data_IF_227670597763
#
_entry.id   IF_227670597763
#
_cell.length_a   1.000
_cell.length_b   1.000
_cell.length_c   1.000
_cell.angle_alpha   90.00
_cell.angle_beta   90.00
_cell.angle_gamma   90.00
#
_symmetry.space_group_name_H-M   'P 1'
#
loop_
_entity.id
_entity.type
_entity.pdbx_description
1 polymer ?
#
# COMPACT_ATOMS: atom_id res chain seq x y z
N UNK A 1 0.61 10.19 16.08
CA UNK A 1 0.73 9.28 15.04
C UNK A 1 0.33 10.12 13.80
N UNK A 2 0.20 9.25 12.94
CA UNK A 2 -0.18 10.35 11.50
C UNK A 2 -1.19 8.90 10.63
N UNK A 3 -2.04 9.94 10.18
CA UNK A 3 -3.58 9.77 9.56
C UNK A 3 -3.66 10.34 8.21
N UNK A 4 -3.69 9.41 7.24
CA UNK A 4 -3.62 9.28 5.59
C UNK A 4 -4.79 8.87 5.35
N UNK A 5 -6.09 9.75 5.07
CA UNK A 5 -7.57 9.48 4.21
C UNK A 5 -7.04 8.90 2.60
N UNK A 6 -7.22 8.29 2.18
CA UNK A 6 -7.12 7.92 0.78
C UNK A 6 -8.23 7.01 0.08
N UNK A 7 -8.46 7.84 -1.00
CA UNK A 7 -9.52 6.80 -2.09
C UNK A 7 -8.85 5.66 -2.46
N UNK A 8 -9.27 4.63 -2.36
CA UNK A 8 -8.93 3.37 -3.45
C UNK A 8 -9.32 2.83 -4.69
N UNK A 9 -8.81 2.95 -5.32
CA UNK A 9 -9.68 2.35 -6.76
C UNK A 9 -8.76 0.98 -6.82
N UNK A 10 -10.20 0.32 -7.00
CA UNK A 10 -9.65 -1.62 -7.09
C UNK A 10 -9.89 -1.63 -8.93
N UNK A 11 -8.50 -1.95 -9.31
CA UNK A 11 -8.63 -2.39 -11.04
C UNK A 11 -7.91 -3.63 -11.25
N UNK A 12 -9.61 -4.86 -11.84
CA UNK A 12 -8.77 -5.77 -12.58
C UNK A 12 -8.97 -5.78 -13.94
N UNK A 13 -7.76 -6.08 -14.19
CA UNK A 13 -7.27 -5.90 -16.23
C UNK A 13 -7.37 -7.59 -16.37
N UNK A 14 -8.06 -8.27 -17.47
CA UNK A 14 -8.23 -9.32 -18.09
C UNK A 14 -6.97 -9.07 -19.42
N UNK A 15 -6.10 -9.98 -19.81
CA UNK A 15 -4.76 -10.05 -20.68
C UNK A 15 -5.00 -11.55 -21.59
N UNK A 16 -5.65 -11.55 -22.74
CA UNK A 16 -6.26 -12.25 -23.33
C UNK A 16 -6.18 -13.78 -23.94
N UNK A 17 -4.92 -14.50 -22.48
CA UNK A 17 -4.32 -15.76 -23.29
C UNK A 17 -4.23 -16.67 -21.64
N UNK A 18 -4.50 -16.06 -20.81
CA UNK A 18 -4.51 -16.81 -19.45
C UNK A 18 -5.62 -16.28 -18.56
N UNK A 19 -7.18 -17.50 -18.26
CA UNK A 19 -8.01 -17.33 -17.44
C UNK A 19 -7.23 -17.52 -16.17
N UNK A 20 -6.92 -16.21 -15.58
CA UNK A 20 -6.59 -15.91 -14.51
C UNK A 20 -5.58 -15.32 -13.94
N UNK A 21 -6.24 -13.97 -13.81
CA UNK A 21 -5.03 -13.14 -13.01
C UNK A 21 -6.45 -11.92 -12.12
N UNK A 22 -7.01 -12.38 -11.24
CA UNK A 22 -7.71 -11.12 -10.12
C UNK A 22 -6.90 -10.56 -9.87
N UNK A 23 -6.00 -9.10 -10.74
CA UNK A 23 -5.33 -8.08 -10.61
C UNK A 23 -6.26 -7.27 -9.37
N UNK A 24 -5.76 -7.35 -8.20
CA UNK A 24 -6.38 -6.23 -7.67
C UNK A 24 -5.49 -5.28 -7.21
N UNK A 25 -5.13 -4.29 -8.43
CA UNK A 25 -4.47 -3.01 -7.95
C UNK A 25 -5.27 -1.94 -7.51
N UNK A 26 -5.01 -1.77 -5.97
CA UNK A 26 -5.52 -1.23 -5.45
C UNK A 26 -4.57 1.14 -5.33
N UNK A 27 -5.21 1.46 -6.10
CA UNK A 27 -4.35 2.64 -6.34
C UNK A 27 -4.93 3.84 -5.31
N UNK A 28 -4.07 3.85 -4.60
CA UNK A 28 -4.67 5.05 -3.24
C UNK A 28 -4.35 6.44 -3.65
N UNK A 29 -4.95 7.47 -3.65
CA UNK A 29 -4.84 8.59 -3.49
C UNK A 29 -5.43 9.84 -1.92
N UNK A 30 -4.37 10.22 -1.49
CA UNK A 30 -4.54 11.28 -0.90
C UNK A 30 -6.01 11.94 -0.79
N UNK A 31 -6.89 11.82 -0.18
CA UNK A 31 -8.37 13.28 0.01
C UNK A 31 -8.84 14.36 0.61
N UNK A 32 -9.34 15.10 0.78
CA UNK A 32 -9.45 16.40 1.88
C UNK A 32 -10.74 15.14 2.28
N UNK A 33 -10.41 15.10 3.61
CA UNK A 33 -11.50 14.57 5.12
C UNK A 33 -11.74 15.57 5.91
N UNK A 34 -12.65 15.89 6.26
CA UNK A 34 -13.01 16.88 7.63
C UNK A 34 -12.52 16.72 8.65
N UNK A 35 -12.46 15.04 9.08
CA UNK A 35 -12.51 14.28 10.35
C UNK A 35 -10.68 15.25 10.95
N UNK A 36 -9.98 15.71 10.94
CA UNK A 36 -8.82 16.58 11.80
C UNK A 36 -8.76 15.64 12.91
N UNK A 37 -8.01 14.55 13.77
CA UNK A 37 -8.21 14.72 14.95
C UNK A 37 -6.92 15.23 15.39
N UNK A 38 -7.42 15.44 16.89
CA UNK A 38 -6.27 16.64 17.57
C UNK A 38 -5.01 15.25 17.65
N UNK A 39 -3.82 16.06 17.67
CA UNK A 39 -2.55 15.30 17.86
C UNK A 39 -1.95 14.40 17.09
N UNK A 40 -3.02 14.45 15.84
CA UNK A 40 -2.38 13.61 14.80
C UNK A 40 -1.64 14.50 13.51
N UNK A 41 -1.16 13.56 13.85
CA UNK A 41 -0.18 14.92 11.97
C UNK A 41 -1.14 14.26 10.44
N UNK A 42 -1.33 14.60 9.72
CA UNK A 42 -2.38 14.46 8.62
C UNK A 42 -1.19 14.09 7.82
N UNK A 43 -0.92 12.94 6.95
CA UNK A 43 0.15 12.90 5.84
C UNK A 43 -0.58 12.71 4.74
N UNK A 44 0.42 12.66 3.97
CA UNK A 44 -0.40 12.57 2.22
C UNK A 44 0.27 11.35 0.99
N UNK A 45 -0.70 10.94 0.95
CA UNK A 45 -0.28 9.61 0.08
C UNK A 45 -0.31 10.36 -1.36
N UNK A 46 0.29 10.04 -2.03
CA UNK A 46 0.62 10.20 -3.64
C UNK A 46 0.56 8.81 -4.21
N UNK A 47 0.02 9.04 -5.38
CA UNK A 47 -0.28 8.03 -5.86
C UNK A 47 0.57 6.63 -5.88
N UNK A 48 -0.02 5.73 -4.92
CA UNK A 48 0.45 4.83 -4.24
C UNK A 48 -0.28 3.58 -4.67
N UNK A 49 0.10 1.59 -4.66
CA UNK A 49 -0.79 0.89 -4.33
C UNK A 49 -0.01 -0.15 -5.03
N UNK A 50 -0.82 -1.51 -4.54
CA UNK A 50 -0.60 -2.72 -5.32
C UNK A 50 -0.91 -3.56 -5.92
N UNK A 51 0.22 -4.55 -6.50
CA UNK A 51 0.11 -5.10 -7.78
C UNK A 51 -0.08 -6.71 -7.04
N UNK A 52 -1.12 -7.13 -7.17
CA UNK A 52 -0.97 -8.83 -6.81
C UNK A 52 -1.21 -9.71 -8.40
N UNK A 53 0.25 -10.20 -8.72
CA UNK A 53 -0.10 -11.13 -10.18
C UNK A 53 0.58 -12.46 -9.73
N UNK A 54 -0.22 -13.73 -10.21
CA UNK A 54 0.29 -14.81 -10.23
C UNK A 54 1.90 -14.80 -10.57
N UNK A 55 2.20 -16.07 -9.79
CA UNK A 55 3.95 -16.45 -10.47
C UNK A 55 3.33 -17.27 -11.92
N UNK A 56 4.69 -16.96 -12.24
CA UNK A 56 4.67 -18.29 -13.57
C UNK A 56 4.65 -19.65 -12.67
N UNK A 57 3.23 -20.65 -13.08
CA UNK A 57 3.40 -22.21 -12.80
C UNK A 57 3.50 -21.92 -11.45
N UNK A 58 3.14 -21.23 -10.64
CA UNK A 58 2.89 -21.69 -8.79
C UNK A 58 1.71 -21.40 -8.21
N UNK A 59 1.58 -21.64 -7.65
CA UNK A 59 0.07 -21.34 -6.60
C UNK A 59 0.78 -19.94 -5.59
N UNK A 60 1.56 -19.72 -5.66
CA UNK A 60 1.76 -18.80 -5.25
C UNK A 60 1.81 -17.11 -5.76
N UNK A 61 1.70 -15.84 -5.34
CA UNK A 61 0.92 -14.74 -6.11
C UNK A 61 2.07 -14.15 -5.59
N UNK A 62 2.89 -13.22 -6.23
CA UNK A 62 3.61 -12.27 -6.43
C UNK A 62 3.25 -10.75 -6.39
N UNK A 63 3.16 -10.30 -4.83
CA UNK A 63 3.07 -8.85 -4.54
C UNK A 63 4.07 -7.70 -4.54
N UNK A 64 3.84 -6.70 -5.45
CA UNK A 64 4.43 -5.73 -5.66
C UNK A 64 3.96 -4.37 -5.30
N UNK A 65 4.32 -3.66 -4.12
CA UNK A 65 3.81 -2.86 -3.39
C UNK A 65 4.67 -1.41 -4.11
N UNK A 66 4.52 -0.51 -4.60
CA UNK A 66 4.72 1.42 -4.48
C UNK A 66 4.16 2.24 -3.57
N UNK A 67 4.99 2.83 -2.29
CA UNK A 67 4.27 3.54 -1.65
C UNK A 67 5.13 4.27 -1.63
N UNK A 68 4.31 5.92 -1.79
CA UNK A 68 4.89 7.21 -1.80
C UNK A 68 4.24 8.20 -0.86
N UNK A 69 4.34 7.59 0.58
CA UNK A 69 4.12 8.49 1.15
C UNK A 69 4.41 9.58 2.17
N UNK A 70 4.34 10.90 1.95
CA UNK A 70 4.84 12.23 2.85
C UNK A 70 4.25 12.18 4.16
N UNK A 71 4.63 11.86 5.34
CA UNK A 71 4.38 11.47 6.76
C UNK A 71 3.94 12.75 7.74
N UNK A 72 4.56 13.93 6.39
CA UNK A 72 4.63 16.06 6.48
C UNK A 72 5.20 15.73 8.06
N UNK A 73 5.52 17.09 8.10
CA UNK A 73 5.57 17.59 9.69
C UNK A 73 7.20 17.84 10.41
N UNK A 74 7.79 18.11 11.08
CA UNK A 74 9.16 18.31 11.38
C UNK A 74 10.06 16.91 11.83
N UNK A 75 9.72 16.04 10.90
CA UNK A 75 10.31 14.71 10.83
C UNK A 75 11.81 14.73 10.37
N UNK A 76 13.07 13.98 10.45
CA UNK A 76 14.58 13.81 10.22
C UNK A 76 13.98 12.55 8.87
N UNK A 77 14.71 12.50 7.86
CA UNK A 77 14.60 12.32 6.89
C UNK A 77 14.59 10.32 7.26
N UNK A 78 16.21 10.07 8.57
CA UNK A 78 16.39 9.17 8.45
C UNK A 78 15.07 8.63 9.36
N UNK A 79 14.19 9.34 9.98
CA UNK A 79 13.78 8.54 10.58
C UNK A 79 12.20 8.28 10.18
N UNK A 80 12.10 8.97 9.01
CA UNK A 80 11.24 8.61 7.90
C UNK A 80 11.54 7.42 7.09
N UNK A 81 12.68 7.21 6.47
CA UNK A 81 13.15 6.34 5.91
C UNK A 81 12.96 4.81 6.69
N UNK A 82 13.57 5.20 7.43
CA UNK A 82 13.44 3.87 8.70
C UNK A 82 12.31 3.47 8.90
N UNK A 83 10.88 4.19 9.35
CA UNK A 83 9.69 4.11 9.49
C UNK A 83 9.30 3.56 8.43
N UNK A 84 9.37 3.55 6.99
CA UNK A 84 8.79 3.72 5.68
C UNK A 84 9.13 1.72 4.92
N UNK A 85 10.62 1.54 5.79
CA UNK A 85 11.24 0.68 5.33
C UNK A 85 10.84 -0.08 6.44
N UNK A 86 10.57 -0.21 7.66
CA UNK A 86 10.11 -1.04 8.82
C UNK A 86 8.15 -1.10 8.44
N UNK A 87 7.95 -0.30 7.70
CA UNK A 87 6.26 -0.44 7.85
C UNK A 87 6.03 -1.45 6.68
N UNK A 88 6.71 -2.03 5.24
CA UNK A 88 6.80 -2.89 4.29
C UNK A 88 7.22 -3.87 5.02
N UNK A 89 8.32 -4.53 5.91
CA UNK A 89 8.44 -5.21 6.08
C UNK A 89 7.48 -6.18 7.02
N UNK A 90 7.19 -5.26 7.60
CA UNK A 90 6.18 -5.84 9.03
C UNK A 90 4.46 -5.96 8.36
N UNK A 91 4.54 -5.22 6.95
CA UNK A 91 3.50 -5.56 6.10
C UNK A 91 3.52 -6.64 5.40
N UNK A 92 4.27 -6.89 5.01
CA UNK A 92 4.39 -8.21 4.09
C UNK A 92 4.46 -9.41 5.46
N UNK A 93 5.03 -9.77 6.69
CA UNK A 93 4.95 -10.27 7.75
C UNK A 93 3.46 -10.51 8.07
N UNK A 94 3.24 -9.51 7.88
CA UNK A 94 1.57 -9.52 9.06
C UNK A 94 0.76 -10.18 8.00
N UNK A 95 1.18 -9.76 6.22
CA UNK A 95 0.07 -10.37 5.57
C UNK A 95 0.53 -12.20 5.14
N UNK A 96 1.74 -12.28 5.49
CA UNK A 96 1.91 -13.69 5.37
C UNK A 96 0.96 -14.53 6.83
N UNK A 97 0.97 -13.53 7.64
CA UNK A 97 0.29 -14.50 8.89
C UNK A 97 -0.99 -14.29 8.54
N UNK A 98 -1.75 -13.37 8.00
CA UNK A 98 -3.43 -13.57 8.03
C UNK A 98 -3.76 -14.88 7.23
N UNK A 99 -2.82 -14.86 5.91
CA UNK A 99 -3.07 -15.84 4.51
C UNK A 99 -2.37 -17.28 5.35
N UNK A 100 -2.10 -17.21 6.25
CA UNK A 100 -1.42 -18.56 7.04
C UNK A 100 -0.72 -19.60 6.24
N UNK A 101 0.71 -18.35 5.76
CA UNK A 101 1.79 -18.95 4.66
C UNK A 101 3.11 -19.15 5.70
#
# INVERSE_FOLDING_TARGET
CVDCAALVFFRCERDSNVLTVLRSCSSGVSVDHDEQKAGVVRGFNHPCGWFCVPAQDSEISVLTGYIQTDLRGMLPQTAVDTAMASGLVNFYSDLRQALKI
#
